data_IF_933610749306
#
_entry.id   IF_933610749306
#
_cell.length_a   1.000
_cell.length_b   1.000
_cell.length_c   1.000
_cell.angle_alpha   90.00
_cell.angle_beta   90.00
_cell.angle_gamma   90.00
#
_symmetry.space_group_name_H-M   'P 1'
#
loop_
_entity.id
_entity.type
_entity.pdbx_description
1 polymer ?
#
# COMPACT_ATOMS: atom_id res chain seq x y z
N UNK A 1 42.69 -54.77 -4.64
CA UNK A 1 40.93 -54.01 -5.20
C UNK A 1 40.79 -52.92 -4.42
N UNK A 2 41.06 -51.43 -5.18
CA UNK A 2 40.40 -50.62 -4.38
C UNK A 2 38.72 -50.13 -4.06
N UNK A 3 38.13 -50.17 -3.00
CA UNK A 3 37.05 -49.34 -2.55
C UNK A 3 36.26 -48.89 -3.63
N UNK A 4 36.85 -47.99 -4.06
CA UNK A 4 36.48 -46.60 -5.15
C UNK A 4 36.10 -47.27 -6.66
N UNK A 5 36.72 -48.94 -6.72
CA UNK A 5 36.62 -49.38 -8.01
C UNK A 5 35.62 -50.19 -8.22
N UNK A 6 35.26 -50.61 -7.28
CA UNK A 6 34.28 -51.81 -6.44
C UNK A 6 32.65 -50.74 -6.84
N UNK A 7 32.96 -49.57 -6.13
CA UNK A 7 31.64 -48.56 -6.05
C UNK A 7 31.18 -48.23 -7.66
N UNK A 8 32.20 -47.93 -8.03
CA UNK A 8 32.52 -47.20 -10.04
C UNK A 8 31.63 -48.07 -10.50
N UNK A 9 32.02 -49.62 -10.63
CA UNK A 9 31.55 -51.02 -11.35
C UNK A 9 30.41 -50.83 -10.82
N UNK A 10 29.73 -50.93 -9.84
CA UNK A 10 28.48 -51.60 -9.37
C UNK A 10 27.61 -50.13 -9.69
N UNK A 11 27.72 -48.52 -9.83
CA UNK A 11 27.16 -47.39 -10.57
C UNK A 11 26.73 -47.65 -11.93
N UNK A 12 28.09 -48.33 -13.03
CA UNK A 12 27.89 -48.49 -13.85
C UNK A 12 27.00 -49.48 -14.64
N UNK A 13 26.95 -50.88 -13.85
CA UNK A 13 26.46 -51.88 -13.84
C UNK A 13 24.89 -51.57 -13.80
N UNK A 14 24.33 -50.81 -12.46
CA UNK A 14 23.16 -50.27 -12.16
C UNK A 14 22.62 -49.08 -12.57
N UNK A 15 23.29 -48.48 -14.12
CA UNK A 15 23.07 -47.33 -14.36
C UNK A 15 21.49 -46.29 -13.99
N UNK A 16 20.56 -47.21 -14.18
CA UNK A 16 19.29 -46.42 -14.15
C UNK A 16 18.70 -46.16 -12.76
N UNK A 17 18.90 -47.01 -11.88
CA UNK A 17 18.77 -47.15 -10.26
C UNK A 17 19.91 -45.86 -9.73
N UNK A 18 21.00 -46.25 -10.13
CA UNK A 18 21.77 -45.13 -9.84
C UNK A 18 21.07 -43.61 -10.24
N UNK A 19 21.36 -43.45 -11.50
CA UNK A 19 20.84 -42.16 -11.69
C UNK A 19 19.31 -41.58 -11.10
N UNK A 20 18.02 -42.63 -10.83
CA UNK A 20 17.26 -42.34 -10.49
C UNK A 20 17.59 -41.94 -8.74
N UNK A 21 18.21 -42.58 -8.26
CA UNK A 21 18.71 -41.94 -6.49
C UNK A 21 19.60 -40.68 -6.90
N UNK A 22 20.02 -40.55 -8.12
CA UNK A 22 21.42 -39.01 -7.74
C UNK A 22 19.98 -37.96 -8.05
N UNK A 23 19.14 -38.59 -9.09
CA UNK A 23 17.90 -37.74 -9.33
C UNK A 23 17.57 -37.14 -8.18
N UNK A 24 17.04 -38.08 -7.64
CA UNK A 24 15.93 -37.82 -6.34
C UNK A 24 17.02 -36.92 -4.79
N UNK A 25 18.25 -37.28 -4.86
CA UNK A 25 19.13 -36.39 -4.44
C UNK A 25 19.28 -35.03 -4.68
N UNK A 26 18.86 -34.87 -5.78
CA UNK A 26 19.42 -33.67 -6.72
C UNK A 26 18.11 -32.92 -6.26
N UNK A 27 16.73 -33.69 -6.64
CA UNK A 27 15.42 -32.68 -6.71
C UNK A 27 15.25 -32.10 -4.89
N UNK A 28 15.71 -33.43 -3.91
CA UNK A 28 15.37 -32.85 -2.76
C UNK A 28 16.62 -31.67 -2.32
N UNK A 29 17.90 -31.97 -2.35
CA UNK A 29 18.42 -30.82 -2.35
C UNK A 29 18.35 -29.37 -2.88
N UNK A 30 17.52 -29.49 -4.14
CA UNK A 30 16.99 -28.21 -5.08
C UNK A 30 15.76 -27.51 -4.39
N UNK A 31 14.81 -28.66 -3.72
CA UNK A 31 13.79 -28.29 -3.13
C UNK A 31 13.65 -27.52 -1.96
N UNK A 32 15.10 -28.20 -0.73
CA UNK A 32 16.11 -27.16 0.20
C UNK A 32 16.42 -26.00 0.23
N UNK A 33 17.13 -26.55 -0.81
CA UNK A 33 17.87 -24.65 -1.42
C UNK A 33 16.49 -23.70 -2.09
N UNK A 34 15.27 -24.02 -2.94
CA UNK A 34 14.36 -23.00 -3.06
C UNK A 34 13.82 -22.56 -2.39
N UNK A 35 13.16 -23.50 -1.30
CA UNK A 35 12.56 -22.86 0.18
C UNK A 35 13.74 -22.10 1.06
N UNK A 36 14.97 -22.50 1.47
CA UNK A 36 15.73 -21.83 2.47
C UNK A 36 15.90 -20.24 1.50
N UNK A 37 16.29 -20.22 0.08
CA UNK A 37 16.16 -19.22 -0.70
C UNK A 37 14.84 -18.09 -0.83
N UNK A 38 13.18 -18.53 -0.91
CA UNK A 38 12.29 -18.24 -0.76
C UNK A 38 12.40 -17.41 0.65
N UNK A 39 12.41 -18.54 1.44
CA UNK A 39 12.32 -17.93 2.89
C UNK A 39 13.17 -16.42 3.21
N UNK A 40 13.92 -16.58 3.15
CA UNK A 40 15.74 -15.68 2.72
C UNK A 40 15.05 -14.07 2.23
N UNK A 41 14.65 -14.33 1.15
CA UNK A 41 13.75 -13.50 0.00
C UNK A 41 13.04 -12.17 0.84
N UNK A 42 11.61 -12.96 1.29
CA UNK A 42 10.53 -13.18 2.00
C UNK A 42 11.01 -12.11 3.70
N UNK A 43 12.15 -12.92 4.32
CA UNK A 43 12.62 -12.23 5.68
C UNK A 43 13.35 -11.23 4.85
N UNK A 44 14.29 -10.81 4.37
CA UNK A 44 14.89 -9.29 4.34
C UNK A 44 13.92 -8.84 3.53
N UNK A 45 12.91 -8.61 2.43
CA UNK A 45 11.62 -8.17 2.11
C UNK A 45 10.59 -7.58 2.97
N UNK A 46 10.10 -9.08 3.92
CA UNK A 46 9.83 -8.04 5.56
C UNK A 46 10.79 -7.24 6.13
N UNK A 47 11.77 -7.48 6.59
CA UNK A 47 12.45 -6.35 7.32
C UNK A 47 12.89 -5.07 6.93
N UNK A 48 13.12 -4.90 5.28
CA UNK A 48 12.89 -3.91 4.53
C UNK A 48 11.59 -2.87 4.40
N UNK A 49 10.71 -3.78 4.48
CA UNK A 49 9.09 -3.39 4.11
C UNK A 49 8.53 -3.06 5.70
N UNK A 50 9.25 -3.58 6.66
CA UNK A 50 8.77 -2.74 7.99
C UNK A 50 9.56 -1.32 7.95
N UNK A 51 10.44 -0.98 7.33
CA UNK A 51 11.12 0.09 7.51
C UNK A 51 10.23 0.68 6.06
N UNK A 52 8.87 1.18 6.65
CA UNK A 52 8.01 1.91 5.94
C UNK A 52 7.56 3.39 6.64
N UNK A 53 8.30 3.68 7.68
CA UNK A 53 7.61 4.40 8.17
C UNK A 53 6.53 4.63 9.33
N UNK A 54 5.79 3.52 9.35
CA UNK A 54 4.62 3.45 10.34
C UNK A 54 4.65 1.95 10.99
N UNK A 55 4.62 2.47 12.20
CA UNK A 55 4.68 1.16 13.64
C UNK A 55 2.99 1.01 13.63
N UNK A 56 2.09 1.12 13.77
CA UNK A 56 0.77 0.52 13.81
C UNK A 56 -0.21 0.24 12.41
N UNK A 57 -0.66 -0.29 12.15
CA UNK A 57 -1.82 -0.15 10.90
C UNK A 57 -2.96 -1.06 11.36
N UNK A 58 -4.27 -0.03 11.38
CA UNK A 58 -5.09 -0.36 11.95
C UNK A 58 -6.35 -0.28 10.82
N UNK A 59 -7.01 -1.26 10.33
CA UNK A 59 -8.01 -2.08 9.59
C UNK A 59 -9.03 -3.12 9.83
N UNK A 60 -10.31 -3.22 8.80
CA UNK A 60 -11.26 -3.64 8.81
C UNK A 60 -10.74 -5.20 9.74
N UNK A 61 -11.56 -5.87 10.65
CA UNK A 61 -11.24 -7.21 11.19
C UNK A 61 -11.03 -8.52 10.06
N UNK A 62 -9.97 -8.40 10.08
CA UNK A 62 -9.38 -10.07 9.43
C UNK A 62 -8.00 -10.54 9.66
N UNK A 63 -7.52 -11.59 8.88
CA UNK A 63 -6.00 -11.76 9.16
C UNK A 63 -4.93 -10.26 9.14
N UNK A 64 -4.44 -10.40 10.11
CA UNK A 64 -3.60 -9.54 10.54
C UNK A 64 -2.29 -9.80 9.21
N UNK A 65 -1.83 -11.26 8.55
CA UNK A 65 -1.27 -11.03 7.31
C UNK A 65 -1.99 -10.36 6.34
N UNK A 66 -2.86 -10.34 5.61
CA UNK A 66 -3.71 -9.81 5.24
C UNK A 66 -3.85 -8.15 4.80
N UNK A 67 -4.07 -7.72 6.28
CA UNK A 67 -3.71 -6.41 6.81
C UNK A 67 -2.54 -5.76 6.43
N UNK A 68 -1.41 -6.67 6.18
CA UNK A 68 -0.07 -6.15 6.02
C UNK A 68 -0.21 -6.22 4.65
N UNK A 69 -0.47 -7.31 4.06
CA UNK A 69 -0.17 -7.52 2.08
C UNK A 69 -1.27 -6.46 1.47
N UNK A 70 -2.08 -6.17 2.17
CA UNK A 70 -3.10 -4.85 1.47
C UNK A 70 -2.60 -3.67 1.74
N UNK A 71 -1.80 -3.20 3.26
CA UNK A 71 -1.63 -1.96 3.37
C UNK A 71 -0.04 -1.60 2.81
N UNK A 72 0.61 -2.63 3.34
CA UNK A 72 2.22 -2.49 3.07
C UNK A 72 2.71 -2.75 1.91
N UNK A 73 2.34 -3.61 1.16
CA UNK A 73 2.77 -4.56 -0.12
C UNK A 73 1.89 -4.30 -1.15
N UNK A 74 0.73 -3.73 -1.10
CA UNK A 74 -0.39 -3.59 -1.93
C UNK A 74 -0.61 -4.89 -2.78
N UNK A 75 -0.62 -6.23 -2.41
CA UNK A 75 -0.83 -7.03 -3.15
C UNK A 75 -2.54 -7.91 -2.71
N UNK A 76 -3.23 -7.23 -2.16
CA UNK A 76 -4.46 -7.61 -1.65
C UNK A 76 -5.44 -6.94 -1.81
N UNK A 77 -6.29 -7.46 -1.71
CA UNK A 77 -7.80 -6.41 -1.69
C UNK A 77 -7.93 -6.32 -0.12
N UNK A 78 -8.53 -4.94 0.52
CA UNK A 78 -9.38 -4.88 1.96
C UNK A 78 -10.58 -6.09 1.96
N UNK A 79 -10.41 -5.84 3.36
CA UNK A 79 -11.56 -7.16 3.51
C UNK A 79 -12.96 -6.68 3.63
N UNK A 80 -12.79 -4.98 3.83
CA UNK A 80 -13.55 -4.85 4.68
C UNK A 80 -13.63 -2.93 4.40
N UNK A 81 -13.93 -2.08 4.59
CA UNK A 81 -13.79 -0.44 4.97
C UNK A 81 -14.16 -0.14 6.52
N UNK A 82 -12.98 0.29 7.03
CA UNK A 82 -13.00 1.10 7.94
C UNK A 82 -14.02 2.49 8.22
N UNK A 83 -14.67 2.65 8.70
CA UNK A 83 -15.49 4.07 8.92
C UNK A 83 -14.73 5.27 9.16
N UNK A 84 -14.68 5.96 8.25
CA UNK A 84 -13.55 7.34 8.86
C UNK A 84 -14.18 8.00 9.91
N UNK A 85 -14.62 8.46 10.69
CA UNK A 85 -14.77 8.19 12.38
C UNK A 85 -13.91 7.36 13.09
N UNK A 86 -13.57 6.12 12.81
CA UNK A 86 -12.41 5.62 13.29
C UNK A 86 -10.62 6.42 13.48
N UNK A 87 -11.12 7.04 12.23
CA UNK A 87 -9.16 7.56 11.42
C UNK A 87 -9.70 9.09 12.77
N UNK A 88 -10.43 9.49 13.09
CA UNK A 88 -10.86 10.44 13.60
C UNK A 88 -10.58 10.33 15.50
N UNK A 89 -10.38 9.31 15.64
CA UNK A 89 -10.14 8.46 16.92
C UNK A 89 -9.06 8.57 17.50
N UNK A 90 -8.06 8.44 16.08
CA UNK A 90 -6.33 8.74 16.27
C UNK A 90 -6.18 10.11 16.83
N UNK A 91 -7.21 11.41 16.34
CA UNK A 91 -6.29 12.52 16.02
C UNK A 91 -6.56 13.61 17.44
N UNK A 92 -5.76 13.71 17.84
CA UNK A 92 -5.51 15.24 19.17
C UNK A 92 -7.18 16.04 18.58
N UNK A 93 -7.54 16.72 19.93
CA UNK A 93 -8.26 17.99 19.51
C UNK A 93 -8.29 18.38 18.36
N UNK A 94 -7.44 19.55 18.24
CA UNK A 94 -6.79 20.68 17.23
C UNK A 94 -7.27 19.65 15.61
N UNK A 95 -6.63 18.74 15.42
CA UNK A 95 -6.42 17.33 13.87
C UNK A 95 -8.03 16.88 14.21
N UNK A 96 -8.90 16.77 14.67
CA UNK A 96 -9.84 16.47 14.84
C UNK A 96 -11.28 17.71 15.00
N UNK A 97 -10.95 18.64 14.82
CA UNK A 97 -11.30 20.05 15.01
C UNK A 97 -10.99 20.59 13.33
N UNK A 98 -9.73 20.30 12.72
CA UNK A 98 -9.34 20.60 11.44
C UNK A 98 -9.59 19.75 10.34
N UNK A 99 -9.47 18.38 10.45
CA UNK A 99 -10.32 17.40 9.98
C UNK A 99 -11.92 17.47 9.46
N UNK A 100 -12.63 17.89 10.78
CA UNK A 100 -14.32 17.99 10.77
C UNK A 100 -14.62 19.10 10.13
N UNK A 101 -13.84 20.43 9.94
CA UNK A 101 -13.93 21.45 9.44
C UNK A 101 -13.45 20.99 7.73
N UNK A 102 -12.92 20.24 7.44
CA UNK A 102 -12.57 19.90 5.87
C UNK A 102 -13.68 18.82 5.29
N UNK A 103 -14.23 17.62 6.64
CA UNK A 103 -15.04 17.30 5.68
C UNK A 103 -16.71 17.64 5.64
N UNK A 104 -16.88 18.84 6.31
CA UNK A 104 -18.06 19.55 6.80
C UNK A 104 -18.98 18.77 7.95
N UNK A 105 -19.94 19.29 8.50
CA UNK A 105 -20.71 18.62 9.67
C UNK A 105 -20.70 18.83 10.90
N UNK A 106 -20.97 18.27 11.54
CA UNK A 106 -21.28 18.36 13.20
C UNK A 106 -20.97 17.51 13.95
N UNK A 107 -20.03 17.94 14.96
CA UNK A 107 -18.87 17.20 15.85
C UNK A 107 -20.25 17.22 17.25
N UNK A 108 -20.52 16.09 17.80
CA UNK A 108 -21.13 15.97 18.73
C UNK A 108 -20.47 17.00 20.60
N UNK A 109 -19.03 17.11 19.98
CA UNK A 109 -17.48 16.86 20.98
C UNK A 109 -16.67 17.34 20.48
N UNK A 110 -16.89 19.20 19.69
CA UNK A 110 -15.99 18.98 19.08
C UNK A 110 -14.31 19.60 19.42
N UNK A 111 -14.54 19.36 21.00
CA UNK A 111 -13.20 19.89 21.79
C UNK A 111 -12.83 18.66 22.64
N UNK A 112 -13.14 17.35 21.90
CA UNK A 112 -12.47 16.04 22.21
C UNK A 112 -11.53 15.11 21.52
N UNK A 113 -10.29 15.22 22.59
CA UNK A 113 -9.44 14.11 21.53
C UNK A 113 -10.08 13.22 20.93
N UNK A 114 -9.54 12.53 20.29
CA UNK A 114 -10.01 10.91 19.72
C UNK A 114 -9.77 10.16 21.36
N UNK A 115 -10.18 8.94 20.94
CA UNK A 115 -10.27 7.69 21.98
C UNK A 115 -8.91 7.13 22.48
N UNK A 116 -7.94 7.44 21.07
CA UNK A 116 -6.32 6.56 20.88
C UNK A 116 -5.49 8.11 20.30
N UNK A 117 -6.19 8.53 20.62
CA UNK A 117 -5.00 10.02 20.13
C UNK A 117 -3.68 9.76 21.21
N UNK A 118 -3.91 9.14 22.62
CA UNK A 118 -2.78 9.08 23.73
C UNK A 118 -1.75 8.22 23.00
N UNK A 119 -2.00 6.88 22.05
CA UNK A 119 -0.66 6.06 20.84
C UNK A 119 -0.52 7.07 20.49
N UNK A 120 -0.63 8.44 19.53
CA UNK A 120 -0.20 9.44 18.87
C UNK A 120 0.52 10.36 19.69
N UNK A 121 1.55 10.51 20.67
CA UNK A 121 2.10 11.45 21.46
C UNK A 121 3.51 11.43 20.61
N UNK A 122 3.81 12.08 20.04
CA UNK A 122 4.40 12.92 18.91
C UNK A 122 4.95 12.30 17.86
N UNK A 123 3.54 11.05 17.63
CA UNK A 123 3.38 10.43 15.61
C UNK A 123 2.00 11.02 15.44
N UNK A 124 1.56 10.41 14.39
CA UNK A 124 0.81 10.49 13.29
C UNK A 124 -0.01 9.60 12.56
N UNK A 125 -1.30 10.03 12.53
CA UNK A 125 -2.30 8.90 12.09
C UNK A 125 -2.64 9.83 10.23
N UNK A 126 -2.47 8.65 9.55
CA UNK A 126 -2.50 8.80 8.02
C UNK A 126 -3.56 8.12 7.53
N UNK A 127 -4.79 8.55 6.94
CA UNK A 127 -5.80 7.31 6.12
C UNK A 127 -5.03 7.10 5.07
N UNK A 128 -5.82 5.88 5.02
CA UNK A 128 -5.10 4.97 3.46
C UNK A 128 -6.99 4.99 2.85
N UNK A 129 -7.16 4.64 1.53
CA UNK A 129 -8.19 4.20 1.14
C UNK A 129 -7.91 3.93 -0.36
N UNK A 130 -7.74 2.25 -0.11
CA UNK A 130 -7.18 1.42 -1.78
C UNK A 130 -8.40 0.12 -2.25
N UNK A 131 -8.97 0.57 -2.85
CA UNK A 131 -9.88 -0.01 -3.98
C UNK A 131 -9.85 -0.67 -5.24
N UNK A 132 -9.13 0.62 -6.10
CA UNK A 132 -8.95 1.17 -6.97
C UNK A 132 -7.49 1.09 -7.59
N UNK A 133 -7.08 0.59 -8.93
CA UNK A 133 -6.00 0.61 -9.74
C UNK A 133 -6.12 1.53 -11.05
N UNK A 134 -4.74 1.77 -11.17
CA UNK A 134 -4.20 2.73 -11.97
C UNK A 134 -3.97 1.47 -13.13
N UNK A 135 -4.31 1.57 -14.21
CA UNK A 135 -3.95 -0.17 -14.91
C UNK A 135 -3.45 -1.23 -13.77
N UNK A 136 -2.55 -1.96 -13.71
CA UNK A 136 -2.22 -3.33 -13.21
C UNK A 136 -1.44 -2.50 -11.75
N UNK A 137 -1.39 -1.32 -11.46
CA UNK A 137 -0.54 -0.47 -10.42
C UNK A 137 -2.20 -0.31 -9.03
N UNK A 138 -2.03 -0.67 -7.92
CA UNK A 138 -2.67 -0.06 -6.94
C UNK A 138 -2.99 1.26 -6.85
N UNK A 139 -4.01 1.59 -6.95
CA UNK A 139 -4.19 3.50 -6.56
C UNK A 139 -4.52 3.19 -5.04
N UNK A 140 -4.10 4.19 -4.51
CA UNK A 140 -3.74 4.39 -3.26
C UNK A 140 -4.02 6.30 -3.03
N UNK A 141 -5.40 6.38 -2.18
CA UNK A 141 -5.61 7.62 -1.70
C UNK A 141 -5.38 8.08 -0.52
N UNK A 142 -5.22 9.08 0.18
CA UNK A 142 -4.05 9.43 1.11
C UNK A 142 -4.49 10.93 0.87
N UNK A 143 -3.74 11.40 2.06
CA UNK A 143 -3.34 12.90 2.46
C UNK A 143 -1.47 12.95 2.21
N UNK A 144 -1.32 14.33 1.98
CA UNK A 144 0.10 15.15 1.66
C UNK A 144 0.87 14.49 2.52
N UNK A 145 -0.03 14.40 4.15
CA UNK A 145 1.37 13.70 4.82
C UNK A 145 1.75 12.54 5.25
N UNK A 146 1.45 11.59 3.95
CA UNK A 146 1.70 10.15 3.89
C UNK A 146 2.97 10.35 2.86
N UNK A 147 4.04 11.80 2.38
CA UNK A 147 5.27 12.34 1.74
C UNK A 147 5.86 12.68 2.73
N UNK A 148 5.00 13.65 3.33
CA UNK A 148 5.73 14.82 4.42
C UNK A 148 6.02 14.63 5.56
N UNK A 149 5.23 13.47 6.59
CA UNK A 149 5.68 12.80 7.71
C UNK A 149 6.06 11.67 7.45
N UNK A 150 6.04 10.56 6.57
CA UNK A 150 6.50 8.88 6.78
C UNK A 150 7.97 9.12 6.45
N UNK A 151 8.87 8.22 6.34
CA UNK A 151 9.84 8.11 6.29
C UNK A 151 10.39 6.74 5.37
N UNK A 152 11.48 6.77 4.88
CA UNK A 152 11.58 5.10 4.49
C UNK A 152 13.05 4.79 4.49
N UNK A 153 13.43 3.72 4.00
CA UNK A 153 14.92 3.39 4.21
C UNK A 153 15.03 2.48 5.72
N UNK A 154 16.11 2.18 5.46
CA UNK A 154 16.64 0.89 6.58
C UNK A 154 16.34 1.33 8.00
N UNK A 155 16.46 2.21 8.10
CA UNK A 155 16.46 3.10 9.69
C UNK A 155 15.16 3.96 9.60
N UNK A 156 14.36 4.25 8.54
CA UNK A 156 13.18 4.57 8.21
C UNK A 156 13.62 6.44 8.77
N UNK A 157 14.68 7.10 8.07
CA UNK A 157 15.45 8.36 8.44
C UNK A 157 15.45 8.83 6.73
N UNK A 158 15.17 8.06 6.27
CA UNK A 158 14.85 8.85 4.74
C UNK A 158 13.70 9.42 4.46
N UNK A 159 13.63 10.40 3.84
CA UNK A 159 12.89 11.60 3.43
C UNK A 159 12.37 11.27 2.06
N UNK A 160 10.70 11.07 1.47
CA UNK A 160 10.68 10.92 0.31
C UNK A 160 10.92 12.08 -0.64
N UNK A 161 11.96 11.51 -1.61
CA UNK A 161 12.34 12.45 -2.80
C UNK A 161 11.48 12.70 -3.89
N UNK A 162 11.27 13.20 -5.03
CA UNK A 162 10.64 13.42 -5.99
C UNK A 162 11.39 13.46 -7.57
N UNK A 163 11.92 12.77 -7.92
CA UNK A 163 12.89 12.55 -8.74
C UNK A 163 12.10 13.97 -10.43
N UNK A 164 11.22 14.20 -10.30
CA UNK A 164 10.71 15.09 -10.83
C UNK A 164 9.02 15.98 -10.41
N UNK A 165 8.42 17.07 -10.48
CA UNK A 165 7.74 17.60 -9.90
C UNK A 165 7.84 17.68 -7.75
N UNK A 166 6.56 17.15 -7.33
CA UNK A 166 6.54 17.60 -6.00
C UNK A 166 5.02 16.56 -5.68
N UNK A 167 5.04 16.75 -3.91
CA UNK A 167 3.91 16.00 -3.54
C UNK A 167 2.86 16.52 -3.89
N UNK A 168 1.98 16.06 -4.09
CA UNK A 168 0.15 16.81 -4.27
C UNK A 168 -0.17 17.78 -3.00
N UNK A 169 -1.24 18.39 -2.70
CA UNK A 169 -1.26 18.96 -1.88
C UNK A 169 -3.22 19.13 -1.34
N UNK A 170 -3.70 19.20 -0.41
CA UNK A 170 -4.96 18.95 -0.28
C UNK A 170 -5.81 19.67 -1.23
N UNK A 171 -5.71 20.76 -1.68
CA UNK A 171 -6.37 21.60 -2.67
C UNK A 171 -5.36 22.45 -3.84
N UNK A 172 -5.41 22.17 -4.48
CA UNK A 172 -4.94 23.12 -5.83
C UNK A 172 -6.05 23.99 -6.47
N UNK A 173 -5.25 25.09 -6.78
CA UNK A 173 -6.14 26.14 -7.40
C UNK A 173 -6.19 25.54 -8.88
N UNK A 174 -5.49 24.72 -9.66
CA UNK A 174 -5.20 24.49 -10.84
C UNK A 174 -6.56 22.93 -11.13
N UNK A 175 -5.91 21.99 -9.93
CA UNK A 175 -6.36 20.62 -10.08
C UNK A 175 -7.61 20.58 -9.30
N UNK A 176 -7.67 21.63 -8.59
CA UNK A 176 -8.86 20.73 -6.95
C UNK A 176 -8.51 20.01 -6.06
N UNK A 177 -9.03 19.10 -6.12
CA UNK A 177 -8.79 17.30 -5.52
C UNK A 177 -8.16 16.89 -6.15
N UNK A 178 -7.76 17.00 -7.60
CA UNK A 178 -7.41 16.01 -8.83
C UNK A 178 -5.70 15.65 -8.52
N UNK A 179 -4.94 16.08 -7.73
CA UNK A 179 -3.48 15.96 -8.08
C UNK A 179 -3.33 14.59 -7.61
N UNK A 180 -2.07 13.75 -8.28
CA UNK A 180 -1.20 12.35 -8.07
C UNK A 180 0.18 12.52 -7.84
N UNK A 181 0.58 11.65 -6.87
CA UNK A 181 2.51 10.92 -7.38
C UNK A 181 1.97 9.84 -7.55
N UNK A 182 3.44 9.30 -8.49
CA UNK A 182 3.28 8.12 -9.13
C UNK A 182 4.64 7.54 -8.66
N UNK A 183 4.77 6.52 -8.04
CA UNK A 183 5.97 5.70 -7.77
C UNK A 183 6.96 5.68 -8.92
N UNK A 184 8.26 5.59 -8.65
CA UNK A 184 9.15 5.35 -9.87
C UNK A 184 8.79 4.47 -10.96
N UNK A 185 8.62 2.88 -10.42
CA UNK A 185 8.43 2.18 -11.43
C UNK A 185 6.97 2.05 -12.26
N UNK A 186 6.02 2.68 -11.71
CA UNK A 186 4.75 3.14 -12.17
C UNK A 186 5.23 4.06 -13.32
N UNK A 187 5.53 5.28 -13.01
CA UNK A 187 6.02 6.07 -14.40
C UNK A 187 6.87 5.62 -15.37
N UNK A 188 7.49 4.60 -15.17
CA UNK A 188 8.44 4.02 -16.01
C UNK A 188 7.81 2.92 -16.72
N UNK A 189 6.94 1.89 -16.32
CA UNK A 189 6.24 1.16 -16.90
C UNK A 189 5.02 2.03 -18.27
N UNK A 190 4.70 2.75 -17.71
CA UNK A 190 3.10 3.81 -17.97
C UNK A 190 3.58 4.91 -19.38
N UNK A 191 5.19 5.11 -19.31
CA UNK A 191 5.67 6.11 -19.27
C UNK A 191 4.99 7.85 -19.04
N UNK A 192 4.71 7.70 -17.71
CA UNK A 192 4.14 8.95 -17.40
C UNK A 192 5.32 10.14 -17.53
N UNK A 193 4.76 10.89 -17.69
CA UNK A 193 5.01 12.41 -17.63
C UNK A 193 4.33 13.43 -16.68
N UNK A 194 4.96 14.35 -15.68
CA UNK A 194 4.19 15.43 -15.18
C UNK A 194 3.44 15.96 -15.96
N UNK A 195 2.10 16.21 -15.63
CA UNK A 195 0.76 16.60 -16.20
C UNK A 195 0.05 16.19 -17.20
N UNK A 196 0.55 14.37 -17.09
CA UNK A 196 -0.33 13.40 -17.84
C UNK A 196 -1.69 13.17 -16.62
N UNK A 197 -2.77 12.52 -17.28
CA UNK A 197 -3.54 11.87 -16.26
C UNK A 197 -3.98 10.86 -16.41
N UNK A 198 -3.77 10.59 -15.01
CA UNK A 198 -4.14 8.69 -14.64
C UNK A 198 -6.00 8.69 -14.32
N UNK A 199 -6.53 7.74 -14.41
CA UNK A 199 -7.84 7.14 -14.04
C UNK A 199 -7.81 6.12 -13.28
N UNK A 200 -8.17 6.41 -12.21
CA UNK A 200 -8.79 4.90 -11.40
C UNK A 200 -9.68 3.93 -11.96
N UNK A 201 -9.94 3.36 -11.82
CA UNK A 201 -10.82 2.03 -12.31
C UNK A 201 -10.90 0.77 -10.80
N UNK A 202 -12.16 0.52 -11.36
CA UNK A 202 -12.63 -1.31 -10.44
C UNK A 202 -12.01 -1.75 -10.89
N UNK A 203 -10.76 -2.55 -10.69
CA UNK A 203 -10.09 -3.97 -11.35
C UNK A 203 -8.64 -3.39 -12.14
N UNK A 204 -8.06 -4.23 -12.07
CA UNK A 204 -6.66 -4.04 -13.08
C UNK A 204 -6.94 -4.33 -13.97
N UNK A 205 -7.97 -5.38 -15.10
CA UNK A 205 -7.84 -5.47 -16.33
C UNK A 205 -8.91 -5.06 -17.55
N UNK A 206 -10.12 -5.03 -16.65
CA UNK A 206 -11.08 -4.66 -17.16
C UNK A 206 -12.54 -4.06 -16.57
N UNK A 207 -11.91 -2.96 -15.40
CA UNK A 207 -12.81 -2.44 -14.83
C UNK A 207 -13.38 -1.18 -15.36
N UNK A 208 -14.58 -1.21 -14.99
CA UNK A 208 -15.05 0.59 -15.52
C UNK A 208 -13.88 1.63 -14.65
N UNK A 209 -13.68 2.36 -15.82
CA UNK A 209 -13.02 3.64 -15.41
C UNK A 209 -13.72 4.88 -15.23
N UNK A 210 -12.87 5.24 -14.35
CA UNK A 210 -13.73 6.30 -13.84
C UNK A 210 -13.65 7.97 -15.15
N UNK A 211 -14.63 8.61 -15.10
CA UNK A 211 -14.18 9.51 -16.17
C UNK A 211 -13.74 11.07 -15.79
N UNK A 212 -13.14 11.18 -14.36
CA UNK A 212 -12.42 12.23 -13.57
C UNK A 212 -10.97 11.44 -13.66
N UNK A 213 -10.05 12.02 -14.46
CA UNK A 213 -8.60 11.63 -14.44
C UNK A 213 -8.05 12.38 -13.26
N UNK A 214 -6.74 11.43 -12.35
CA UNK A 214 -5.93 13.03 -11.53
C UNK A 214 -4.57 13.13 -12.48
N UNK A 215 -4.25 14.47 -11.88
CA UNK A 215 -3.27 14.88 -12.72
C UNK A 215 -1.59 14.75 -11.89
N UNK A 216 -0.81 14.03 -12.62
CA UNK A 216 0.30 13.46 -12.56
C UNK A 216 0.99 15.10 -11.96
N UNK A 217 1.50 15.11 -10.62
CA UNK A 217 2.29 16.50 -10.22
C UNK A 217 3.48 15.79 -9.34
N UNK A 218 3.79 14.86 -9.13
CA UNK A 218 4.97 14.05 -9.18
C UNK A 218 5.72 13.02 -9.00
N UNK A 219 6.49 12.50 -9.37
CA UNK A 219 6.98 11.04 -9.57
C UNK A 219 8.37 10.78 -8.47
N UNK A 220 8.11 9.77 -7.84
CA UNK A 220 8.54 9.42 -6.78
C UNK A 220 9.99 8.68 -7.08
N UNK A 221 11.40 9.36 -6.51
CA UNK A 221 12.52 8.76 -6.80
C UNK A 221 12.45 7.34 -6.47
N UNK A 222 13.56 6.57 -7.25
CA UNK A 222 13.24 5.14 -6.65
C UNK A 222 13.67 4.64 -5.30
N UNK A 223 12.53 4.25 -4.12
CA UNK A 223 12.64 4.03 -2.52
C UNK A 223 13.31 2.52 -2.22
N UNK A 224 12.94 1.69 -3.27
CA UNK A 224 13.18 0.31 -3.25
C UNK A 224 12.07 -0.57 -2.42
N UNK A 225 10.96 0.13 -2.08
CA UNK A 225 10.05 0.02 -1.16
C UNK A 225 8.72 -0.32 -1.88
N UNK A 226 7.24 -0.90 -2.05
CA UNK A 226 6.40 -1.05 -2.43
C UNK A 226 5.83 0.03 -2.84
N UNK A 227 5.80 1.53 -2.42
CA UNK A 227 6.20 2.52 -2.81
C UNK A 227 6.26 3.08 -4.27
N UNK A 228 7.70 2.59 -4.84
CA UNK A 228 7.93 2.38 -6.25
C UNK A 228 6.67 2.12 -7.15
N UNK A 229 5.25 0.96 -6.55
CA UNK A 229 4.61 0.66 -7.25
C UNK A 229 3.42 0.91 -7.04
N UNK A 230 3.10 2.20 -5.96
CA UNK A 230 1.80 2.50 -6.34
C UNK A 230 1.65 4.15 -7.33
N UNK A 231 0.30 4.34 -7.35
CA UNK A 231 -0.26 5.61 -7.73
C UNK A 231 -0.73 5.71 -6.54
N UNK A 232 -0.27 7.22 -5.94
CA UNK A 232 -0.89 7.72 -4.88
C UNK A 232 -1.64 8.90 -5.39
N UNK A 233 -2.98 9.39 -5.35
CA UNK A 233 -4.14 10.45 -4.73
C UNK A 233 -4.28 10.90 -3.45
N UNK A 234 -4.66 11.79 -4.27
CA UNK A 234 -5.58 12.60 -2.92
C UNK A 234 -6.87 12.32 -2.89
N UNK A 235 -6.83 12.06 -1.49
CA UNK A 235 -8.34 11.12 -0.66
C UNK A 235 -9.59 11.90 -0.95
N UNK A 236 -9.68 13.18 -1.19
CA UNK A 236 -10.96 13.57 -1.15
C UNK A 236 -11.24 13.89 -2.34
N UNK A 237 -10.55 13.75 -3.54
CA UNK A 237 -10.46 13.17 -4.93
C UNK A 237 -10.72 12.03 -5.16
N UNK A 238 -10.56 11.38 -4.64
CA UNK A 238 -10.94 9.63 -4.39
C UNK A 238 -12.44 9.97 -3.95
N UNK A 239 -12.40 10.29 -3.11
CA UNK A 239 -13.81 10.44 -2.71
C UNK A 239 -14.89 10.59 -3.60
N UNK A 240 -14.50 11.61 -4.25
CA UNK A 240 -15.39 12.45 -5.65
C UNK A 240 -15.65 12.19 -6.58
N UNK A 241 -15.14 10.78 -6.74
CA UNK A 241 -15.43 10.22 -8.18
C UNK A 241 -16.35 9.52 -7.90
N UNK A 242 -16.78 8.99 -9.29
CA UNK A 242 -18.21 8.40 -9.27
C UNK A 242 -18.57 7.26 -9.00
N UNK A 243 -19.38 6.69 -8.28
CA UNK A 243 -19.57 5.40 -7.62
C UNK A 243 -18.76 5.24 -5.84
N UNK A 244 -17.63 6.40 -5.59
CA UNK A 244 -16.94 6.15 -4.73
C UNK A 244 -17.81 7.19 -3.40
N UNK A 245 -18.29 6.21 -2.26
CA UNK A 245 -18.85 6.79 -1.11
C UNK A 245 -18.16 8.16 -0.49
N UNK A 246 -18.32 9.27 -0.20
CA UNK A 246 -18.12 10.10 0.58
C UNK A 246 -18.57 9.33 1.86
N UNK A 247 -17.05 10.15 2.93
CA UNK A 247 -17.06 9.28 3.72
C UNK A 247 -18.43 8.89 5.28
N UNK A 248 -18.30 7.62 5.11
CA UNK A 248 -19.63 7.33 6.03
C UNK A 248 -19.99 7.85 7.27
N UNK A 249 -20.93 8.60 7.54
CA UNK A 249 -20.59 9.09 8.67
C UNK A 249 -21.21 8.26 9.88
N UNK A 250 -20.72 7.69 10.91
CA UNK A 250 -21.14 7.14 11.86
C UNK A 250 -22.20 8.03 12.73
N UNK A 251 -23.30 7.13 13.01
CA UNK A 251 -23.80 7.79 14.49
C UNK A 251 -23.27 7.92 15.64
N UNK A 252 -22.39 7.06 16.07
CA UNK A 252 -21.48 7.63 17.13
C UNK A 252 -20.68 8.56 16.89
N UNK A 253 -20.28 8.97 16.46
CA UNK A 253 -19.19 10.16 16.25
C UNK A 253 -19.91 11.40 15.87
N UNK A 254 -21.17 11.51 15.23
CA UNK A 254 -22.01 12.59 15.13
C UNK A 254 -21.93 13.16 13.64
N UNK A 255 -21.51 12.08 12.90
CA UNK A 255 -21.19 12.59 11.32
C UNK A 255 -22.41 11.78 10.40
N UNK A 256 -22.74 12.59 9.54
CA UNK A 256 -24.06 12.19 9.21
C UNK A 256 -23.92 11.01 7.98
N UNK A 257 -24.36 9.68 7.52
CA UNK A 257 -24.20 9.13 6.72
C UNK A 257 -24.85 9.79 5.25
N UNK A 258 -23.84 9.83 4.59
CA UNK A 258 -24.48 10.24 3.08
C UNK A 258 -24.10 9.37 2.44
N UNK A 259 -25.61 8.06 1.92
CA UNK A 259 -25.87 7.57 0.78
C UNK A 259 -24.59 6.32 0.54
N UNK A 260 -25.22 5.53 0.92
CA UNK A 260 -24.54 4.16 0.21
C UNK A 260 -25.07 4.20 -0.89
N UNK A 261 -24.17 4.33 -1.69
CA UNK A 261 -24.11 3.77 -3.35
C UNK A 261 -24.65 2.19 -3.22
N UNK A 262 -26.08 2.84 -3.86
CA UNK A 262 -26.51 0.82 -4.10
C UNK A 262 -25.69 0.55 -5.43
N UNK A 263 -24.72 -0.03 -5.55
CA UNK A 263 -24.34 -1.34 -6.29
C UNK A 263 -25.49 -2.62 -6.91
#
# INVERSE_FOLDING_TARGET
MNLLSIALRNLRYRKLASFLTALSMALGVALVVLVLTISGVIEKSLEKTSNVGYNLIVGAKGSPLQLVFNTVFFLSQPVENVPYSYYMEYLPADGRQKEHKRIGGELKEPQRAGLYSFLMQGGFAIPLCMGDYVDEYRCIATTPDYFDLLKHGDLNDQDYRFSQGRNFVDYSPEHGFFEAVVGSQVAQALGLKLGDEIFASHGAESGQQHGQGFSVVGILEPTGSPNDRGAFVNIEGFYLLEGHVAPERDEESGLEKKGTAQG
#
